data_IF_401222787493
#
_entry.id   IF_401222787493
#
_cell.length_a   1.000
_cell.length_b   1.000
_cell.length_c   1.000
_cell.angle_alpha   90.00
_cell.angle_beta   90.00
_cell.angle_gamma   90.00
#
_symmetry.space_group_name_H-M   'P 1'
#
loop_
_entity.id
_entity.type
_entity.pdbx_description
1 polymer ?
#
# COMPACT_ATOMS: atom_id res chain seq x y z
N UNK A 1 -35.96 -59.91 45.31
CA UNK A 1 -35.03 -59.16 44.40
C UNK A 1 -33.54 -58.38 45.08
N UNK A 2 -32.77 -58.94 45.21
CA UNK A 2 -31.26 -57.52 45.88
C UNK A 2 -31.01 -56.70 44.27
N UNK A 3 -31.04 -55.61 44.86
CA UNK A 3 -29.99 -54.81 43.81
C UNK A 3 -29.26 -54.01 44.68
N UNK A 4 -27.44 -54.20 44.81
CA UNK A 4 -26.67 -53.67 45.82
C UNK A 4 -26.18 -52.08 44.81
N UNK A 5 -25.83 -51.13 45.52
CA UNK A 5 -24.44 -50.48 45.52
C UNK A 5 -24.35 -49.28 44.18
N UNK A 6 -24.26 -48.66 44.65
CA UNK A 6 -22.91 -48.09 44.89
C UNK A 6 -22.88 -46.30 45.05
N UNK A 7 -22.35 -45.94 45.97
CA UNK A 7 -20.91 -45.32 46.63
C UNK A 7 -20.61 -43.98 45.97
N UNK A 8 -21.18 -42.67 46.91
CA UNK A 8 -20.54 -41.45 46.93
C UNK A 8 -18.87 -41.41 47.16
N UNK A 9 -18.72 -40.05 46.52
CA UNK A 9 -16.82 -39.67 46.69
C UNK A 9 -16.06 -39.62 45.91
N UNK A 10 -16.02 -38.53 45.60
CA UNK A 10 -14.85 -37.20 45.57
C UNK A 10 -13.71 -37.51 44.85
N UNK A 11 -13.21 -37.94 43.62
CA UNK A 11 -11.71 -37.11 43.39
C UNK A 11 -12.07 -36.29 42.87
N UNK A 12 -10.95 -35.20 43.06
CA UNK A 12 -10.40 -33.97 41.87
C UNK A 12 -9.22 -34.70 40.89
N UNK A 13 -9.72 -34.63 39.93
CA UNK A 13 -8.24 -34.65 39.18
C UNK A 13 -9.12 -34.03 37.71
N UNK A 14 -7.93 -32.39 37.93
CA UNK A 14 -7.63 -31.93 37.21
C UNK A 14 -8.13 -31.87 35.49
N UNK A 15 -9.40 -31.27 35.07
CA UNK A 15 -9.54 -31.00 33.33
C UNK A 15 -8.69 -30.46 33.19
N UNK A 16 -7.54 -31.15 32.57
CA UNK A 16 -6.67 -30.21 31.59
C UNK A 16 -6.99 -30.23 30.36
N UNK A 17 -7.81 -28.75 30.31
CA UNK A 17 -8.69 -28.09 29.23
C UNK A 17 -7.12 -27.43 28.60
N UNK A 18 -6.43 -28.52 27.73
CA UNK A 18 -5.63 -28.50 26.50
C UNK A 18 -6.01 -27.31 25.84
N UNK A 19 -5.83 -26.51 26.22
CA UNK A 19 -6.18 -25.31 24.55
C UNK A 19 -5.63 -26.05 23.86
N UNK A 20 -6.12 -26.42 23.16
CA UNK A 20 -5.62 -26.80 21.31
C UNK A 20 -5.09 -25.18 20.87
N UNK A 21 -4.74 -24.67 20.69
CA UNK A 21 -3.78 -23.95 20.02
C UNK A 21 -3.80 -24.85 18.44
N UNK A 22 -4.85 -24.54 17.69
CA UNK A 22 -4.65 -25.19 16.07
C UNK A 22 -3.85 -23.86 15.78
N UNK A 23 -2.61 -24.30 15.76
CA UNK A 23 -1.58 -24.02 15.29
C UNK A 23 -2.12 -24.58 13.86
N UNK A 24 -2.47 -23.53 12.67
CA UNK A 24 -2.73 -23.71 11.02
C UNK A 24 -1.72 -24.82 10.78
N UNK A 25 -1.64 -25.89 10.35
CA UNK A 25 -0.80 -26.55 9.62
C UNK A 25 -0.34 -25.89 8.21
N UNK A 26 1.04 -25.70 8.19
CA UNK A 26 1.46 -25.84 6.81
C UNK A 26 0.60 -26.40 5.50
N UNK A 27 0.42 -24.66 4.65
CA UNK A 27 -0.78 -24.78 3.47
C UNK A 27 -2.07 -24.97 3.59
N UNK A 28 -2.15 -24.12 4.98
CA UNK A 28 -3.85 -23.90 5.39
C UNK A 28 -4.77 -22.97 3.99
N UNK A 29 -4.07 -22.28 3.19
CA UNK A 29 -4.77 -21.66 2.03
C UNK A 29 -4.37 -22.32 0.56
N UNK A 30 -5.59 -22.74 0.16
CA UNK A 30 -5.64 -23.45 -1.15
C UNK A 30 -6.35 -22.55 -2.09
N UNK A 31 -5.46 -21.75 -2.76
CA UNK A 31 -6.17 -21.35 -4.01
C UNK A 31 -6.40 -22.42 -5.24
N UNK A 32 -7.59 -23.23 -5.20
CA UNK A 32 -7.71 -23.92 -6.18
C UNK A 32 -7.74 -23.16 -7.81
N UNK A 33 -7.77 -23.53 -8.78
CA UNK A 33 -7.52 -23.09 -10.12
C UNK A 33 -9.00 -22.40 -9.85
N UNK A 34 -9.67 -20.93 -10.65
CA UNK A 34 -10.49 -20.41 -10.33
C UNK A 34 -11.35 -19.47 -9.41
N UNK A 35 -10.18 -19.93 -8.27
CA UNK A 35 -10.28 -18.80 -6.88
C UNK A 35 -10.30 -17.38 -7.54
N UNK A 36 -11.24 -16.22 -7.46
CA UNK A 36 -11.49 -15.14 -7.46
C UNK A 36 -10.79 -14.48 -5.94
N UNK A 37 -9.82 -13.45 -6.69
CA UNK A 37 -9.38 -12.36 -5.62
C UNK A 37 -9.90 -10.98 -6.19
N UNK A 38 -10.80 -10.56 -5.51
CA UNK A 38 -11.25 -9.40 -6.12
C UNK A 38 -11.33 -7.80 -5.00
N UNK A 39 -10.00 -6.90 -5.49
CA UNK A 39 -9.55 -5.73 -5.22
C UNK A 39 -10.02 -4.58 -5.99
N UNK A 40 -10.39 -3.23 -5.55
CA UNK A 40 -10.46 -2.25 -6.22
C UNK A 40 -9.88 -2.25 -7.88
N UNK A 41 -8.47 -2.70 -7.90
CA UNK A 41 -8.27 -2.38 -8.94
C UNK A 41 -8.78 -3.47 -10.24
N UNK A 42 -8.90 -4.34 -9.85
CA UNK A 42 -9.57 -5.97 -10.68
C UNK A 42 -9.76 -7.56 -10.12
N UNK A 43 -10.08 -8.02 -10.56
CA UNK A 43 -10.35 -9.30 -10.23
C UNK A 43 -9.12 -10.18 -10.67
N UNK A 44 -8.07 -10.67 -9.75
CA UNK A 44 -7.24 -11.61 -10.14
C UNK A 44 -7.67 -13.48 -10.06
N UNK A 45 -7.58 -14.37 -10.72
CA UNK A 45 -8.40 -15.67 -10.48
C UNK A 45 -6.76 -16.44 -10.16
N UNK A 46 -6.81 -17.95 -9.12
CA UNK A 46 -6.10 -18.47 -8.78
C UNK A 46 -5.80 -19.34 -10.11
N UNK A 47 -4.36 -19.54 -10.34
CA UNK A 47 -4.13 -19.87 -11.85
C UNK A 47 -3.38 -21.43 -11.62
N UNK A 48 -3.97 -22.00 -9.72
CA UNK A 48 -3.44 -23.49 -9.10
C UNK A 48 -2.23 -23.83 -8.78
N UNK A 49 -2.42 -24.47 -7.40
CA UNK A 49 -2.11 -24.50 -6.51
C UNK A 49 -1.18 -23.61 -5.79
N UNK A 50 -1.56 -22.69 -4.36
CA UNK A 50 -1.37 -21.60 -3.85
C UNK A 50 -0.14 -23.06 -2.33
N UNK A 51 1.05 -22.80 -2.23
CA UNK A 51 1.68 -23.32 -0.84
C UNK A 51 1.26 -21.94 0.18
N UNK A 52 1.02 -21.44 0.77
CA UNK A 52 0.76 -20.13 1.35
C UNK A 52 0.57 -20.20 2.87
N UNK A 53 0.95 -19.42 4.04
CA UNK A 53 0.90 -19.05 5.34
C UNK A 53 -0.32 -18.71 5.81
N UNK A 54 -0.50 -17.14 5.04
CA UNK A 54 -1.97 -17.01 4.74
C UNK A 54 -1.73 -16.02 3.66
N UNK A 55 -3.21 -15.55 3.40
CA UNK A 55 -4.32 -14.48 2.37
C UNK A 55 -4.76 -14.06 2.97
N UNK A 56 -4.76 -12.40 3.02
CA UNK A 56 -5.57 -11.34 3.42
C UNK A 56 -5.89 -10.39 1.95
N UNK A 57 -7.24 -10.33 2.00
CA UNK A 57 -7.30 -9.56 1.03
C UNK A 57 -8.36 -8.24 1.76
N UNK A 58 -7.75 -7.41 0.87
CA UNK A 58 -8.29 -5.52 1.76
C UNK A 58 -8.88 -5.20 0.45
N UNK A 59 -9.66 -4.10 0.93
CA UNK A 59 -10.67 -3.34 -0.85
C UNK A 59 -9.47 -2.71 -1.69
N UNK A 60 -8.11 -3.00 -1.72
CA UNK A 60 -7.72 -2.13 -2.81
C UNK A 60 -6.30 -3.23 -3.01
N UNK A 61 -6.13 -3.90 -2.41
CA UNK A 61 -4.95 -4.92 -2.17
C UNK A 61 -5.12 -6.14 -1.00
N UNK A 62 -4.40 -6.94 -1.50
CA UNK A 62 -4.06 -8.72 -0.87
C UNK A 62 -2.73 -8.93 -0.56
N UNK A 63 -2.66 -9.03 0.86
CA UNK A 63 -1.48 -9.29 1.24
C UNK A 63 -1.15 -10.88 1.41
N UNK A 64 -0.04 -11.87 1.14
CA UNK A 64 0.54 -12.93 1.46
C UNK A 64 1.53 -13.10 2.10
N UNK A 65 1.34 -14.56 3.12
CA UNK A 65 2.65 -14.28 3.83
C UNK A 65 3.18 -15.66 3.32
N UNK A 66 4.52 -15.83 2.87
CA UNK A 66 4.89 -16.56 1.76
C UNK A 66 6.04 -17.44 2.64
N UNK A 67 6.30 -18.53 3.17
CA UNK A 67 7.55 -19.01 3.85
C UNK A 67 8.47 -19.95 2.70
N UNK A 68 9.13 -20.26 3.12
CA UNK A 68 10.22 -21.26 2.24
C UNK A 68 9.68 -22.03 1.40
N UNK A 69 9.98 -22.51 0.34
CA UNK A 69 9.38 -23.05 -0.31
C UNK A 69 8.17 -23.35 -0.22
N UNK A 70 7.18 -21.83 -0.60
CA UNK A 70 6.03 -21.19 -1.37
C UNK A 70 5.86 -21.21 -2.84
N UNK A 71 4.82 -21.10 -3.46
CA UNK A 71 4.64 -20.85 -4.49
C UNK A 71 3.19 -20.29 -4.49
N UNK A 72 2.67 -19.24 -5.46
CA UNK A 72 1.53 -18.97 -5.74
C UNK A 72 1.60 -18.03 -7.09
N UNK A 73 0.66 -18.32 -7.19
CA UNK A 73 0.43 -18.18 -9.14
C UNK A 73 -1.28 -17.66 -9.35
N UNK A 74 -1.10 -16.27 -9.98
CA UNK A 74 -2.65 -16.04 -10.28
C UNK A 74 -2.73 -15.19 -11.27
N UNK A 75 -3.72 -15.20 -12.09
CA UNK A 75 -4.42 -15.10 -13.30
C UNK A 75 -4.81 -13.55 -13.50
N UNK A 76 -4.87 -12.40 -14.54
CA UNK A 76 -5.81 -11.49 -14.82
C UNK A 76 -6.51 -11.45 -15.85
N UNK A 77 -7.94 -11.73 -16.15
CA UNK A 77 -8.46 -11.81 -17.85
C UNK A 77 -8.25 -10.51 -18.38
N UNK A 78 -8.20 -9.26 -17.50
CA UNK A 78 -8.25 -8.03 -17.92
C UNK A 78 -6.95 -7.79 -17.96
N UNK A 79 -6.07 -8.50 -18.48
CA UNK A 79 -4.16 -8.46 -18.90
C UNK A 79 -3.93 -7.37 -17.47
N UNK A 80 -4.07 -7.25 -16.04
CA UNK A 80 -4.13 -5.99 -15.72
C UNK A 80 -2.41 -6.09 -14.71
N UNK A 81 -1.71 -4.90 -14.84
CA UNK A 81 -0.25 -4.94 -14.28
C UNK A 81 -0.33 -5.25 -13.02
N UNK A 82 0.40 -5.52 -12.42
CA UNK A 82 0.53 -5.88 -10.59
C UNK A 82 1.52 -4.79 -10.23
N UNK A 83 1.41 -3.98 -8.95
CA UNK A 83 2.56 -3.63 -8.24
C UNK A 83 2.92 -4.63 -6.83
N UNK A 84 3.89 -5.06 -6.65
CA UNK A 84 4.27 -5.93 -5.77
C UNK A 84 5.02 -4.30 -4.70
N UNK A 85 4.41 -4.52 -3.24
CA UNK A 85 5.59 -3.60 -1.92
C UNK A 85 5.54 -4.94 -1.55
N UNK A 86 6.78 -4.51 -0.31
CA UNK A 86 7.51 -5.80 0.29
C UNK A 86 8.86 -6.61 -0.36
N UNK A 87 9.89 -6.23 0.27
CA UNK A 87 11.02 -7.58 -0.09
C UNK A 87 10.98 -8.12 -0.54
N UNK A 88 11.13 -8.64 -1.69
CA UNK A 88 10.74 -9.43 -3.01
C UNK A 88 12.24 -10.79 -2.46
N UNK A 89 13.17 -9.91 -1.54
CA UNK A 89 14.76 -10.83 -1.22
C UNK A 89 14.48 -12.13 -1.89
N UNK A 90 14.44 -13.44 -1.40
CA UNK A 90 14.66 -14.86 -2.03
C UNK A 90 13.45 -14.97 -3.12
N UNK A 91 12.26 -14.26 -2.76
CA UNK A 91 10.90 -14.49 -4.11
C UNK A 91 11.67 -14.24 -5.53
N UNK A 92 11.46 -15.28 -6.73
CA UNK A 92 11.34 -15.18 -7.80
C UNK A 92 10.22 -14.80 -8.34
N UNK A 93 9.72 -13.73 -9.20
CA UNK A 93 8.29 -13.88 -9.74
C UNK A 93 8.53 -13.05 -11.16
N UNK A 94 7.44 -14.46 -11.99
CA UNK A 94 7.39 -14.18 -13.28
C UNK A 94 6.19 -13.75 -13.74
N UNK A 95 6.13 -12.85 -14.88
CA UNK A 95 5.10 -12.23 -15.45
C UNK A 95 5.05 -12.76 -16.76
N UNK A 96 4.33 -13.27 -17.20
CA UNK A 96 3.44 -13.79 -18.93
C UNK A 96 2.95 -13.08 -19.13
N UNK A 97 2.57 -11.43 -20.17
CA UNK A 97 1.47 -10.74 -20.63
C UNK A 97 1.14 -11.81 -21.63
N UNK A 98 0.26 -12.58 -21.96
CA UNK A 98 -0.66 -13.38 -22.94
C UNK A 98 -1.79 -12.58 -23.58
N UNK A 99 -1.91 -12.82 -25.02
CA UNK A 99 -2.44 -12.34 -25.91
C UNK A 99 -4.18 -11.68 -25.12
N UNK A 100 -4.45 -12.70 -24.51
CA UNK A 100 -5.80 -12.45 -23.77
C UNK A 100 -5.94 -12.66 -22.19
N UNK A 101 -4.82 -12.92 -21.72
CA UNK A 101 -4.63 -12.82 -20.14
C UNK A 101 -3.35 -12.50 -19.63
N UNK A 102 -2.65 -12.11 -18.54
CA UNK A 102 -1.86 -12.00 -18.13
C UNK A 102 -1.37 -13.18 -17.03
N UNK A 103 -0.16 -13.87 -16.55
CA UNK A 103 -0.13 -14.41 -15.27
C UNK A 103 0.77 -14.01 -14.23
N UNK A 104 0.67 -14.08 -13.35
CA UNK A 104 1.70 -13.95 -12.49
C UNK A 104 2.36 -15.13 -11.07
N UNK A 105 3.54 -15.76 -11.56
CA UNK A 105 3.91 -16.92 -10.90
C UNK A 105 4.74 -16.05 -9.96
N UNK A 106 5.12 -16.36 -8.16
CA UNK A 106 5.77 -16.06 -6.76
C UNK A 106 6.24 -17.47 -6.48
N UNK A 107 7.45 -17.30 -6.18
CA UNK A 107 7.99 -18.60 -6.01
C UNK A 107 9.29 -18.47 -4.79
N UNK A 108 8.94 -18.57 -4.14
CA UNK A 108 9.99 -18.64 -2.48
C UNK A 108 10.99 -19.41 -2.30
N UNK A 109 12.34 -19.89 -2.93
CA UNK A 109 12.86 -21.27 -2.78
C UNK A 109 12.90 -21.96 -1.75
N UNK A 110 13.52 -22.91 -1.53
CA UNK A 110 13.63 -23.60 0.24
C UNK A 110 14.79 -23.33 0.81
N UNK A 111 15.62 -22.30 0.40
CA UNK A 111 16.81 -21.10 1.12
C UNK A 111 16.07 -19.73 1.37
N UNK A 112 14.45 -19.66 1.29
CA UNK A 112 14.18 -18.37 1.18
C UNK A 112 13.97 -18.09 2.84
N UNK A 113 13.57 -16.91 3.10
CA UNK A 113 13.07 -16.96 4.43
C UNK A 113 11.49 -16.11 4.51
N UNK A 114 10.85 -16.35 5.30
CA UNK A 114 9.17 -16.05 5.48
C UNK A 114 9.61 -14.40 4.62
N UNK A 115 8.50 -14.19 3.64
CA UNK A 115 7.86 -12.79 3.47
C UNK A 115 6.54 -12.34 3.34
N UNK A 116 6.44 -11.26 3.72
CA UNK A 116 5.07 -10.67 3.48
C UNK A 116 4.84 -9.60 2.63
N UNK A 117 4.38 -9.98 1.63
CA UNK A 117 4.14 -9.66 -0.06
C UNK A 117 3.09 -8.94 -0.11
N UNK A 118 2.71 -7.50 -0.46
CA UNK A 118 1.48 -7.19 -0.61
C UNK A 118 0.94 -6.58 -2.11
N UNK A 119 0.30 -7.23 -2.64
CA UNK A 119 -0.02 -6.93 -3.89
C UNK A 119 -1.34 -5.92 -4.37
N UNK A 120 -0.50 -5.35 -5.14
CA UNK A 120 -1.86 -4.01 -6.05
C UNK A 120 -2.17 -4.46 -7.41
N UNK A 121 -3.24 -4.11 -7.99
CA UNK A 121 -3.92 -4.30 -9.26
C UNK A 121 -3.96 -3.16 -9.28
N UNK A 122 -3.26 -2.66 -10.70
CA UNK A 122 -3.03 -1.71 -11.34
C UNK A 122 -4.06 -1.28 -12.18
N UNK A 123 -4.02 -0.07 -13.04
CA UNK A 123 -5.05 0.77 -14.06
C UNK A 123 -4.11 -0.10 -15.65
N UNK A 124 -3.09 -0.04 -15.95
CA UNK A 124 -2.31 -0.52 -16.89
C UNK A 124 -2.66 -1.91 -17.47
N UNK A 125 -2.00 -2.46 -18.58
CA UNK A 125 -2.26 -3.95 -19.19
C UNK A 125 -1.11 -3.71 -19.39
N UNK A 126 -1.09 -5.45 -19.01
CA UNK A 126 0.38 -6.27 -18.89
C UNK A 126 0.99 -6.60 -20.60
N UNK A 127 1.40 -5.73 -21.23
CA UNK A 127 2.76 -5.09 -22.22
C UNK A 127 4.04 -5.81 -22.61
N UNK A 128 4.57 -6.78 -21.63
CA UNK A 128 5.99 -7.15 -21.59
C UNK A 128 6.24 -7.75 -20.20
N UNK A 129 7.18 -8.40 -19.97
CA UNK A 129 7.83 -9.26 -18.69
C UNK A 129 8.33 -8.12 -17.28
N UNK A 130 8.72 -8.87 -16.83
CA UNK A 130 9.19 -8.10 -15.06
C UNK A 130 9.95 -6.81 -15.75
N UNK A 131 9.59 -5.49 -15.35
CA UNK A 131 9.74 -4.07 -15.60
C UNK A 131 9.25 -2.88 -14.66
N UNK A 132 10.70 -2.57 -13.96
CA UNK A 132 11.15 -1.51 -13.19
C UNK A 132 10.93 -1.83 -11.59
N UNK A 133 12.17 -1.81 -10.74
CA UNK A 133 12.41 -1.90 -9.99
C UNK A 133 11.83 -0.22 -9.78
N UNK A 134 10.88 0.47 -9.23
CA UNK A 134 11.23 1.95 -8.63
C UNK A 134 11.89 1.85 -7.34
N UNK A 135 11.86 0.78 -6.33
CA UNK A 135 12.88 1.24 -5.39
C UNK A 135 13.03 -0.30 -4.92
N UNK A 136 14.14 -1.25 -3.69
CA UNK A 136 14.07 -2.03 -3.71
C UNK A 136 13.26 -2.90 -2.42
N UNK A 137 12.02 -1.92 -2.94
CA UNK A 137 11.00 -2.59 -1.58
C UNK A 137 9.72 -2.51 -2.68
N UNK A 138 9.59 -2.14 -3.73
CA UNK A 138 8.56 -2.21 -4.63
C UNK A 138 8.93 -2.56 -6.03
N UNK A 139 7.87 -3.28 -6.58
CA UNK A 139 8.08 -3.95 -8.10
C UNK A 139 6.75 -3.67 -8.67
N UNK A 140 7.03 -2.96 -9.90
CA UNK A 140 5.60 -3.29 -10.82
C UNK A 140 6.13 -4.69 -11.88
N UNK A 141 4.80 -4.99 -11.88
CA UNK A 141 5.26 -6.69 -13.35
C UNK A 141 3.93 -6.15 -14.25
N UNK A 142 4.61 -6.51 -15.32
CA UNK A 142 3.87 -6.40 -16.60
C UNK A 142 3.76 -5.02 -17.16
N UNK A 143 4.60 -4.37 -17.04
CA UNK A 143 4.86 -2.94 -17.43
C UNK A 143 6.08 -3.35 -19.38
N UNK A 144 5.29 -3.02 -20.66
CA UNK A 144 7.13 -3.09 -21.37
C UNK A 144 7.87 -1.88 -21.34
N UNK A 145 9.06 -2.78 -21.32
CA UNK A 145 10.16 -2.22 -21.51
C UNK A 145 10.54 -1.07 -22.86
N UNK A 146 10.29 -0.07 -22.43
CA UNK A 146 10.21 0.67 -24.06
C UNK A 146 11.78 1.02 -24.43
N UNK A 147 11.95 0.15 -24.74
CA UNK A 147 13.50 0.30 -25.58
C UNK A 147 13.78 0.95 -26.74
N UNK A 148 14.56 2.28 -26.05
CA UNK A 148 15.12 3.43 -26.98
C UNK A 148 16.34 2.39 -28.22
N UNK A 149 16.07 2.96 -29.57
CA UNK A 149 17.54 2.45 -30.65
C UNK A 149 18.47 2.91 -30.27
N UNK A 150 19.33 1.88 -30.83
CA UNK A 150 20.85 2.19 -31.19
C UNK A 150 21.34 1.19 -32.16
N UNK A 151 21.36 1.53 -32.88
CA UNK A 151 21.74 0.97 -34.18
C UNK A 151 23.14 -0.30 -34.42
N UNK A 152 22.78 -0.89 -35.01
CA UNK A 152 24.78 -1.18 -35.62
C UNK A 152 24.62 -2.59 -35.92
N UNK A 153 24.35 -3.55 -37.21
CA UNK A 153 24.50 -4.18 -37.35
C UNK A 153 24.32 -5.81 -37.67
N UNK A 154 23.75 -6.25 -38.62
CA UNK A 154 23.66 -8.09 -38.80
C UNK A 154 23.04 -9.08 -38.35
N UNK A 155 21.53 -9.21 -39.42
CA UNK A 155 21.25 -11.07 -39.72
C UNK A 155 19.64 -11.10 -39.32
N UNK A 156 18.80 -10.94 -39.91
CA UNK A 156 17.56 -11.64 -40.61
C UNK A 156 16.95 -12.21 -39.47
N UNK A 157 15.38 -11.99 -39.25
CA UNK A 157 14.34 -12.73 -40.12
C UNK A 157 12.99 -12.41 -40.45
N UNK A 158 12.39 -12.02 -41.78
CA UNK A 158 10.93 -12.58 -41.74
C UNK A 158 9.96 -11.21 -41.54
N UNK A 159 9.62 -10.88 -42.61
CA UNK A 159 8.50 -9.89 -42.98
C UNK A 159 6.94 -10.00 -42.29
N UNK A 160 6.50 -8.97 -41.49
CA UNK A 160 4.47 -9.15 -41.78
C UNK A 160 4.18 -7.64 -41.64
N UNK A 161 3.67 -8.02 -42.83
CA UNK A 161 2.96 -5.94 -43.52
C UNK A 161 2.27 -5.91 -41.87
N UNK A 162 1.99 -4.42 -41.36
CA UNK A 162 0.98 -3.80 -41.10
C UNK A 162 0.54 -2.52 -41.86
N UNK A 163 -0.89 -2.64 -41.82
CA UNK A 163 -1.86 -1.11 -42.82
C UNK A 163 -1.73 -0.50 -41.91
N UNK A 164 -1.76 1.09 -42.10
CA UNK A 164 -2.19 2.14 -41.08
C UNK A 164 -3.71 2.20 -40.83
N UNK A 165 -4.75 2.67 -39.99
CA UNK A 165 -5.19 2.98 -39.38
C UNK A 165 -5.11 3.75 -38.45
N UNK A 166 -5.80 5.24 -38.36
CA UNK A 166 -5.49 6.29 -37.38
C UNK A 166 -6.04 6.37 -35.78
N UNK A 167 -5.21 6.84 -35.42
CA UNK A 167 -5.61 7.18 -33.77
C UNK A 167 -7.09 8.07 -33.57
N UNK A 168 -7.94 8.16 -33.33
CA UNK A 168 -8.81 8.96 -32.46
C UNK A 168 -9.20 7.94 -31.30
N UNK A 169 -8.99 8.47 -29.66
CA UNK A 169 -9.32 9.50 -29.22
C UNK A 169 -8.59 9.93 -27.98
N UNK A 170 -8.23 11.47 -28.02
CA UNK A 170 -7.56 12.33 -26.99
C UNK A 170 -6.09 11.70 -26.08
N UNK A 171 -5.13 12.03 -26.91
CA UNK A 171 -3.44 12.38 -26.36
C UNK A 171 -3.52 13.52 -25.40
N UNK A 172 -3.46 13.14 -24.76
CA UNK A 172 -3.11 14.34 -23.39
C UNK A 172 -1.71 14.65 -23.89
N UNK A 173 -1.18 16.01 -23.41
CA UNK A 173 -0.32 16.80 -23.59
C UNK A 173 0.71 15.59 -23.42
N UNK A 174 1.91 15.53 -24.35
CA UNK A 174 3.18 14.86 -23.88
C UNK A 174 4.15 15.45 -22.46
N UNK A 175 4.51 14.87 -21.46
CA UNK A 175 5.76 15.43 -20.87
C UNK A 175 6.37 16.90 -21.74
N UNK A 176 6.77 16.51 -23.02
CA UNK A 176 7.90 17.55 -23.76
C UNK A 176 6.62 18.65 -23.99
N UNK A 177 6.08 18.76 -24.85
CA UNK A 177 4.41 19.57 -24.61
C UNK A 177 4.15 20.53 -23.48
N UNK A 178 4.07 19.41 -22.18
CA UNK A 178 3.89 20.53 -20.99
C UNK A 178 5.45 21.47 -20.35
N UNK A 179 6.14 20.47 -21.24
CA UNK A 179 7.86 21.73 -20.46
C UNK A 179 7.90 22.73 -21.19
N UNK A 180 7.83 22.97 -22.41
CA UNK A 180 8.07 23.58 -23.13
C UNK A 180 6.35 24.75 -22.90
N UNK A 181 5.67 24.72 -22.85
CA UNK A 181 4.71 25.59 -21.92
C UNK A 181 5.11 26.24 -20.76
N UNK A 182 5.65 25.37 -19.96
CA UNK A 182 6.11 25.98 -18.78
C UNK A 182 7.63 26.86 -18.73
N UNK A 183 8.24 26.31 -19.87
CA UNK A 183 9.70 27.36 -19.89
C UNK A 183 9.14 28.71 -20.63
N UNK A 184 7.75 28.51 -21.63
CA UNK A 184 7.45 29.80 -22.00
C UNK A 184 6.84 30.84 -21.25
N UNK A 185 5.99 29.98 -20.39
CA UNK A 185 5.39 30.76 -18.76
C UNK A 185 6.61 31.23 -17.73
N UNK A 186 7.93 31.00 -17.86
CA UNK A 186 8.87 31.41 -16.70
C UNK A 186 9.97 32.30 -17.65
N UNK A 187 9.43 32.78 -18.99
CA UNK A 187 10.34 33.28 -20.25
C UNK A 187 9.23 35.18 -19.56
N UNK A 188 8.00 34.67 -19.07
CA UNK A 188 6.89 35.80 -18.88
C UNK A 188 7.39 35.87 -17.04
N UNK A 189 7.97 35.75 -16.70
CA UNK A 189 8.46 35.52 -14.93
C UNK A 189 7.35 35.49 -14.28
N UNK A 190 6.54 34.38 -14.85
CA UNK A 190 5.09 33.55 -13.93
C UNK A 190 6.00 33.38 -12.80
N UNK A 191 4.78 33.44 -11.72
CA UNK A 191 4.69 33.09 -9.91
C UNK A 191 4.87 31.51 -10.14
N UNK A 192 5.87 30.86 -9.41
CA UNK A 192 5.64 29.74 -9.36
C UNK A 192 4.18 28.86 -9.09
N UNK A 193 3.95 29.63 -8.08
CA UNK A 193 2.13 28.93 -7.61
C UNK A 193 1.43 29.06 -8.95
N UNK A 194 1.14 29.77 -10.24
CA UNK A 194 0.77 29.93 -11.39
C UNK A 194 1.49 28.57 -12.11
N UNK A 195 2.37 28.56 -12.22
CA UNK A 195 3.59 27.74 -12.97
C UNK A 195 2.78 25.92 -12.84
N UNK A 196 2.66 26.11 -11.53
CA UNK A 196 2.21 24.59 -10.81
C UNK A 196 0.74 24.30 -11.40
N UNK A 197 0.02 25.52 -11.11
CA UNK A 197 -1.71 25.10 -11.47
C UNK A 197 -1.51 24.88 -12.89
N UNK A 198 -1.02 25.75 -13.48
CA UNK A 198 -0.83 25.33 -15.11
C UNK A 198 -0.43 23.99 -15.57
N UNK A 199 1.33 23.12 -15.04
CA UNK A 199 1.29 21.90 -14.89
C UNK A 199 0.28 21.24 -14.41
N UNK A 200 -0.17 21.34 -12.84
CA UNK A 200 -1.71 20.56 -12.80
C UNK A 200 -2.67 20.07 -13.98
N UNK A 201 -2.96 21.02 -13.78
CA UNK A 201 -3.77 21.12 -15.58
C UNK A 201 -4.07 20.86 -16.80
N UNK A 202 -2.39 20.73 -17.34
CA UNK A 202 -2.19 20.72 -18.65
C UNK A 202 -1.73 18.87 -18.41
N UNK A 203 -1.19 18.35 -17.29
CA UNK A 203 -0.89 16.91 -16.86
C UNK A 203 -2.31 16.19 -16.59
N UNK A 204 -3.56 16.58 -17.00
CA UNK A 204 -4.33 15.31 -16.86
C UNK A 204 -4.96 14.75 -15.20
N UNK A 205 -4.07 15.53 -14.10
CA UNK A 205 -4.40 15.32 -12.95
C UNK A 205 -5.68 15.80 -12.52
N UNK A 206 -6.32 15.30 -12.46
CA UNK A 206 -8.41 15.22 -11.99
C UNK A 206 -7.51 15.39 -10.28
N UNK A 207 -7.84 16.95 -9.63
CA UNK A 207 -7.98 16.64 -8.70
C UNK A 207 -8.94 15.97 -7.47
N UNK A 208 -8.33 14.90 -7.03
CA UNK A 208 -8.58 14.32 -6.01
C UNK A 208 -7.91 15.32 -4.72
N UNK A 209 -8.34 16.13 -4.02
CA UNK A 209 -7.39 17.07 -3.26
C UNK A 209 -6.55 16.03 -2.17
N UNK A 210 -5.32 15.81 -2.84
CA UNK A 210 -4.56 15.14 -2.45
C UNK A 210 -3.05 15.08 -2.59
N UNK A 211 -2.66 16.26 -1.81
CA UNK A 211 -1.03 16.74 -2.54
C UNK A 211 -0.07 15.24 -2.23
N UNK A 212 0.47 14.64 -2.76
CA UNK A 212 1.09 14.07 -2.55
C UNK A 212 2.64 14.44 -3.12
N UNK A 213 3.40 15.57 -2.03
CA UNK A 213 4.95 15.70 -2.23
C UNK A 213 5.58 14.57 -1.57
N UNK A 214 6.08 13.78 -2.70
CA UNK A 214 7.29 13.22 -2.25
C UNK A 214 8.56 14.48 -2.43
N UNK A 215 8.77 14.34 -1.28
CA UNK A 215 10.23 15.30 -1.29
C UNK A 215 10.24 15.21 0.24
N UNK A 216 11.80 14.21 0.53
CA UNK A 216 12.60 13.99 1.93
C UNK A 216 12.60 15.31 2.44
N UNK A 217 12.02 16.00 3.67
CA UNK A 217 11.86 16.46 4.64
C UNK A 217 11.47 15.44 5.86
N UNK A 218 12.53 15.12 6.67
CA UNK A 218 12.03 14.60 7.88
C UNK A 218 10.99 15.54 8.74
N UNK A 219 10.23 15.04 9.18
CA UNK A 219 9.57 15.55 10.44
C UNK A 219 9.32 17.32 10.65
N UNK A 220 7.95 17.70 10.87
CA UNK A 220 7.39 18.87 11.26
C UNK A 220 7.14 19.81 9.67
N UNK A 221 8.42 19.94 8.93
CA UNK A 221 8.51 21.12 7.86
C UNK A 221 7.28 20.73 6.97
N UNK A 222 6.80 19.81 6.75
CA UNK A 222 5.66 19.64 6.07
C UNK A 222 4.45 20.19 6.74
N UNK A 223 4.10 19.91 7.97
CA UNK A 223 2.78 20.74 8.79
C UNK A 223 2.95 22.03 9.63
N UNK A 224 4.62 22.45 8.84
CA UNK A 224 4.93 24.29 9.39
C UNK A 224 3.91 24.96 8.18
N UNK A 225 3.21 25.70 9.45
CA UNK A 225 1.99 26.99 8.59
C UNK A 225 0.89 26.37 8.23
N UNK A 226 0.79 24.81 8.85
CA UNK A 226 -0.57 23.96 8.82
C UNK A 226 -1.34 24.47 10.16
N UNK A 227 -2.81 24.47 9.48
CA UNK A 227 -3.85 25.01 10.16
C UNK A 227 -4.77 23.88 10.64
N UNK A 228 -4.92 23.31 11.31
CA UNK A 228 -5.95 22.56 12.27
C UNK A 228 -7.21 23.21 12.29
N UNK A 229 -8.34 23.34 11.54
CA UNK A 229 -9.48 23.86 11.68
C UNK A 229 -11.31 23.22 12.23
N UNK A 230 -10.52 21.78 11.99
CA UNK A 230 -11.66 19.84 12.68
C UNK A 230 -11.32 19.78 13.01
N UNK A 231 -12.29 19.05 14.67
CA UNK A 231 -12.06 18.37 15.76
C UNK A 231 -11.65 16.97 15.04
N UNK A 232 -10.74 16.29 15.07
CA UNK A 232 -10.11 14.77 15.31
C UNK A 232 -10.91 13.91 16.19
N UNK A 233 -11.05 12.50 15.85
CA UNK A 233 -11.58 11.45 17.00
C UNK A 233 -10.93 10.22 15.66
N UNK A 234 -10.73 9.23 16.85
CA UNK A 234 -11.03 7.75 16.42
C UNK A 234 -12.16 7.62 15.19
N UNK A 235 -11.55 6.98 13.61
CA UNK A 235 -12.03 6.26 12.94
C UNK A 235 -12.37 7.91 11.56
N UNK A 236 -11.46 8.97 11.97
CA UNK A 236 -11.53 9.82 10.97
C UNK A 236 -10.39 9.33 10.05
N UNK A 237 -11.00 9.40 9.17
CA UNK A 237 -9.86 9.89 7.78
C UNK A 237 -9.38 10.87 6.70
N UNK A 238 -8.93 11.84 7.02
CA UNK A 238 -8.39 12.96 5.99
C UNK A 238 -7.02 13.66 6.16
N UNK A 239 -6.49 14.59 5.59
CA UNK A 239 -5.35 15.09 5.55
C UNK A 239 -4.82 15.79 6.80
N UNK A 240 -6.25 16.26 7.82
CA UNK A 240 -5.91 16.54 9.18
C UNK A 240 -5.20 15.74 10.06
N UNK A 241 -5.42 14.69 9.91
CA UNK A 241 -5.03 13.52 10.46
C UNK A 241 -3.49 13.29 10.31
N UNK A 242 -3.21 13.40 8.90
CA UNK A 242 -2.02 13.17 8.54
C UNK A 242 -0.79 14.21 9.18
N UNK A 243 -1.44 15.33 8.91
CA UNK A 243 -0.65 16.37 9.48
C UNK A 243 -0.46 16.67 11.19
N UNK A 244 -1.47 16.34 11.68
CA UNK A 244 -1.54 15.53 12.89
C UNK A 244 -0.10 14.59 13.59
N UNK A 245 -0.34 13.59 12.42
CA UNK A 245 0.77 12.13 12.88
C UNK A 245 2.32 13.11 12.41
N UNK A 246 2.38 13.26 11.91
CA UNK A 246 3.57 14.41 11.51
C UNK A 246 3.88 15.13 12.51
N UNK A 247 3.29 15.65 13.40
CA UNK A 247 3.54 16.74 14.33
C UNK A 247 3.59 15.54 15.67
N UNK A 248 2.89 14.40 15.78
CA UNK A 248 3.36 13.51 16.68
C UNK A 248 4.67 13.00 16.19
N UNK A 249 4.72 12.50 14.89
CA UNK A 249 6.14 11.88 14.89
C UNK A 249 7.21 12.74 15.23
N UNK A 250 7.13 13.93 15.16
CA UNK A 250 8.58 14.73 15.57
C UNK A 250 9.22 14.62 17.19
N UNK A 251 8.20 14.00 17.91
CA UNK A 251 8.72 14.10 19.50
C UNK A 251 8.80 12.09 19.45
N UNK A 252 9.80 11.47 20.25
CA UNK A 252 9.51 10.30 20.38
C UNK A 252 8.72 10.06 21.20
N UNK A 253 9.02 11.02 22.61
CA UNK A 253 7.47 10.70 23.43
C UNK A 253 5.85 10.51 22.83
N UNK A 254 5.48 11.31 21.75
CA UNK A 254 4.54 11.14 21.48
C UNK A 254 4.56 10.59 19.65
N UNK A 255 5.52 9.79 19.61
CA UNK A 255 5.81 9.42 18.44
C UNK A 255 4.76 7.84 18.80
N UNK A 256 4.27 7.89 17.21
CA UNK A 256 2.90 6.60 16.87
C UNK A 256 3.42 5.44 17.15
N UNK A 257 4.52 4.97 16.06
CA UNK A 257 5.09 3.65 15.80
C UNK A 257 6.96 3.75 15.54
N UNK A 258 7.03 3.20 15.92
CA UNK A 258 8.53 3.13 15.42
C UNK A 258 8.75 2.39 14.10
N UNK A 259 7.61 1.79 13.62
CA UNK A 259 7.84 1.26 12.30
C UNK A 259 6.59 1.22 11.31
N UNK A 260 6.29 1.07 10.30
CA UNK A 260 5.28 0.88 10.16
C UNK A 260 4.20 1.67 9.51
N UNK A 261 2.66 1.53 9.41
CA UNK A 261 1.50 2.57 9.29
C UNK A 261 1.71 3.41 10.45
N UNK A 262 1.95 4.86 10.20
CA UNK A 262 2.01 5.79 11.42
C UNK A 262 3.36 6.16 11.97
N UNK A 263 4.42 5.46 11.47
CA UNK A 263 6.17 5.41 11.61
C UNK A 263 6.35 6.71 11.25
N UNK A 264 7.26 7.73 11.75
CA UNK A 264 7.91 8.69 10.65
C UNK A 264 8.28 8.75 8.99
N UNK A 265 7.64 9.70 8.27
CA UNK A 265 8.03 9.44 7.03
C UNK A 265 6.92 8.13 6.69
N UNK A 266 6.11 7.23 7.60
CA UNK A 266 4.92 6.45 7.17
C UNK A 266 3.72 6.83 7.32
N UNK A 267 3.36 8.29 7.44
CA UNK A 267 1.89 8.83 8.29
C UNK A 267 1.25 8.82 6.95
N UNK A 268 -0.36 7.73 8.09
CA UNK A 268 -1.83 7.79 7.30
C UNK A 268 -2.52 9.39 7.52
N UNK A 269 -3.29 8.63 6.64
CA UNK A 269 -4.71 9.76 6.62
C UNK A 269 -5.44 8.96 7.87
N UNK A 270 -5.63 8.27 8.74
CA UNK A 270 -6.64 7.37 9.18
C UNK A 270 -6.07 7.18 11.32
N UNK A 271 -7.20 7.87 11.47
CA UNK A 271 -6.70 8.23 13.11
C UNK A 271 -6.95 6.84 13.77
N UNK A 272 -6.25 5.98 13.82
CA UNK A 272 -6.65 4.76 14.92
C UNK A 272 -6.09 4.84 16.29
N UNK A 273 -6.32 3.50 16.54
CA UNK A 273 -6.01 3.23 17.66
C UNK A 273 -4.51 3.56 18.31
N UNK A 274 -3.25 3.32 17.50
CA UNK A 274 -2.20 4.39 17.75
C UNK A 274 -2.09 5.64 17.64
N UNK A 275 -2.70 6.41 16.82
CA UNK A 275 -2.67 7.74 16.73
C UNK A 275 -3.37 8.19 18.06
N UNK A 276 -4.62 7.83 18.44
CA UNK A 276 -5.10 7.79 19.68
C UNK A 276 -4.23 7.85 21.01
N UNK A 277 -3.46 6.91 20.90
CA UNK A 277 -2.41 6.89 22.00
C UNK A 277 -1.49 7.82 21.59
N UNK A 278 -0.92 8.28 20.83
CA UNK A 278 0.06 9.36 20.70
C UNK A 278 -0.66 10.79 20.91
N UNK A 279 -2.07 11.13 20.53
CA UNK A 279 -2.33 12.41 21.30
C UNK A 279 -2.48 11.97 22.81
N UNK A 280 -3.06 11.14 23.25
CA UNK A 280 -3.12 10.85 24.54
C UNK A 280 -2.11 11.24 25.56
N UNK A 281 -0.83 10.79 24.87
CA UNK A 281 0.59 11.08 25.51
C UNK A 281 0.84 12.65 24.87
N UNK A 282 0.37 12.80 24.30
CA UNK A 282 0.59 14.43 23.64
C UNK A 282 -0.27 15.45 24.49
N UNK A 283 -1.27 14.90 24.45
CA UNK A 283 -2.28 15.82 25.71
C UNK A 283 -2.07 15.80 27.18
N UNK A 284 -1.35 14.99 27.74
CA UNK A 284 -0.43 14.89 29.28
C UNK A 284 0.78 15.83 28.90
N UNK A 285 1.52 15.13 27.78
CA UNK A 285 3.00 16.33 27.76
C UNK A 285 2.65 17.78 27.52
N UNK A 286 1.72 17.92 27.47
CA UNK A 286 1.25 19.58 27.30
C UNK A 286 0.01 20.37 28.62
N UNK A 287 -0.05 19.21 28.99
CA UNK A 287 -1.42 19.39 30.21
C UNK A 287 -2.42 19.85 29.97
N UNK A 288 -2.86 19.49 28.58
CA UNK A 288 -4.32 19.73 27.77
C UNK A 288 -5.24 18.70 28.84
N UNK A 289 -5.59 17.87 28.18
CA UNK A 289 -6.28 16.53 29.56
C UNK A 289 -5.49 15.37 29.75
N UNK A 290 -5.93 14.90 30.92
CA UNK A 290 -5.86 13.35 31.34
C UNK A 290 -6.98 12.33 31.42
N UNK A 291 -6.32 11.08 31.57
CA UNK A 291 -7.58 9.52 31.56
C UNK A 291 -8.78 10.22 32.62
N UNK A 292 -9.83 10.16 31.70
CA UNK A 292 -11.06 10.23 32.52
C UNK A 292 -11.56 11.64 31.93
N UNK A 293 -10.67 12.85 31.93
CA UNK A 293 -11.19 14.13 31.78
C UNK A 293 -11.73 14.15 29.81
N UNK A 294 -13.24 14.82 29.77
CA UNK A 294 -13.72 14.87 28.31
C UNK A 294 -12.83 15.31 27.10
N UNK A 295 -12.30 14.45 26.13
CA UNK A 295 -11.93 14.93 25.10
C UNK A 295 -10.09 14.37 25.11
N UNK A 296 -10.15 13.80 26.07
CA UNK A 296 -8.87 12.67 26.51
C UNK A 296 -9.09 11.40 25.20
N UNK A 297 -7.77 11.71 24.74
CA UNK A 297 -7.49 11.24 23.24
C UNK A 297 -8.37 11.33 21.61
N UNK A 298 -9.05 12.51 22.23
CA UNK A 298 -9.69 13.24 20.98
C UNK A 298 -8.80 14.70 20.51
N UNK A 299 -8.64 15.46 19.58
CA UNK A 299 -8.25 16.63 19.08
C UNK A 299 -9.04 17.62 18.87
N UNK A 300 -9.80 18.46 20.36
CA UNK A 300 -10.75 19.46 20.50
C UNK A 300 -9.60 20.87 19.70
N UNK A 301 -10.85 21.66 20.77
CA UNK A 301 -9.87 22.78 20.27
C UNK A 301 -8.67 23.39 21.04
N UNK A 302 -8.41 22.88 22.22
CA UNK A 302 -7.43 22.81 22.85
C UNK A 302 -6.08 22.06 22.39
N UNK A 303 -6.44 20.99 22.70
CA UNK A 303 -5.36 20.14 21.31
C UNK A 303 -4.86 20.86 19.98
N UNK A 304 -5.84 21.35 19.13
CA UNK A 304 -5.50 22.28 17.93
C UNK A 304 -5.02 23.55 18.04
N UNK A 305 -5.20 24.10 19.11
CA UNK A 305 -4.76 25.56 19.73
C UNK A 305 -3.20 24.56 19.60
N UNK A 306 -2.82 23.90 20.56
CA UNK A 306 -1.18 23.48 20.84
C UNK A 306 -0.46 22.54 19.36
N UNK A 307 -1.08 22.10 18.59
CA UNK A 307 -1.02 21.80 17.29
C UNK A 307 -0.49 23.18 16.53
N UNK A 308 -1.42 23.71 16.37
CA UNK A 308 -1.18 25.17 15.44
C UNK A 308 0.25 26.11 16.18
N UNK A 309 0.05 25.94 17.45
CA UNK A 309 1.58 26.76 17.76
C UNK A 309 2.71 25.55 17.55
N UNK A 310 2.25 24.68 17.25
CA UNK A 310 3.94 23.95 17.19
C UNK A 310 4.05 23.65 15.84
N UNK A 311 2.91 24.05 15.21
CA UNK A 311 3.58 24.31 13.36
C UNK A 311 3.62 25.37 12.96
N UNK A 312 3.52 26.46 13.83
CA UNK A 312 4.02 27.58 13.04
C UNK A 312 5.89 27.92 12.86
#
# INVERSE_FOLDING_TARGET
MKLNKLITGLVAAVLLLSTSVVFAAYDDVSLSTGSEISVSGGTLTGAGGATLESLTVDTSTFTVVMPANSSFTFASADKKTITVTGSLGSVTVTSNCGSSSSTYTFTNPSSGSTLNLTIEVGSATCSGGLSVRNNSNSVTFGVGGGGGGGGGGGSTVVAQTTTPTTPIYASGLSSTQVNAIIALLQSFNADQSVIDKVKMSLSGAVKTTGSSVSGGTTGIGIAKGYVFAKSLKTGNTNTDVKMLQLILNSSSDTQISASGAGSPGNETNYYGSLTRKAVEKFQVKYGIAKSGEPGYGTVGPMTRAKLNELAK
#
